data_IF_312747805497
#
_entry.id   IF_312747805497
#
_cell.length_a   1.000
_cell.length_b   1.000
_cell.length_c   1.000
_cell.angle_alpha   90.00
_cell.angle_beta   90.00
_cell.angle_gamma   90.00
#
_symmetry.space_group_name_H-M   'P 1'
#
loop_
_entity.id
_entity.type
_entity.pdbx_description
1 polymer ?
#
# COMPACT_ATOMS: atom_id res chain seq x y z
N UNK A 1 9.80 -13.51 -33.82
CA UNK A 1 10.96 -13.36 -34.58
C UNK A 1 11.95 -13.04 -33.41
N UNK A 2 13.16 -13.66 -33.67
CA UNK A 2 14.00 -13.19 -32.71
C UNK A 2 15.82 -13.46 -32.56
N UNK A 3 15.60 -12.24 -33.35
CA UNK A 3 17.17 -11.95 -33.63
C UNK A 3 17.26 -10.65 -33.72
N UNK A 4 18.48 -9.68 -33.36
CA UNK A 4 18.75 -8.04 -33.85
C UNK A 4 19.87 -8.19 -32.72
N UNK A 5 20.71 -8.69 -33.90
CA UNK A 5 22.18 -8.18 -33.91
C UNK A 5 22.60 -9.25 -35.21
N UNK A 6 23.20 -8.41 -35.90
CA UNK A 6 23.56 -9.35 -37.15
C UNK A 6 24.83 -10.12 -37.02
N UNK A 7 24.63 -10.68 -35.68
CA UNK A 7 26.12 -11.80 -35.22
C UNK A 7 24.86 -12.85 -34.83
N UNK A 8 24.96 -14.53 -35.34
CA UNK A 8 24.51 -14.95 -34.95
C UNK A 8 24.47 -15.40 -33.34
N UNK A 9 24.70 -14.58 -32.71
CA UNK A 9 24.19 -15.30 -31.25
C UNK A 9 23.28 -14.70 -30.71
N UNK A 10 22.29 -16.11 -29.77
CA UNK A 10 20.99 -15.55 -29.55
C UNK A 10 20.42 -14.59 -28.61
N UNK A 11 20.34 -13.51 -28.52
CA UNK A 11 19.94 -12.49 -27.59
C UNK A 11 19.85 -13.05 -26.48
N UNK A 12 20.49 -12.51 -25.41
CA UNK A 12 20.90 -12.74 -24.06
C UNK A 12 19.55 -13.04 -23.26
N UNK A 13 18.75 -12.02 -23.30
CA UNK A 13 17.45 -12.02 -22.51
C UNK A 13 16.41 -12.72 -23.17
N UNK A 14 15.51 -13.49 -22.27
CA UNK A 14 14.71 -14.40 -22.47
C UNK A 14 13.49 -13.56 -23.47
N UNK A 15 13.49 -12.13 -23.40
CA UNK A 15 12.10 -11.21 -23.62
C UNK A 15 12.78 -10.49 -25.00
N UNK A 16 11.09 -10.03 -25.97
CA UNK A 16 11.43 -9.27 -26.98
C UNK A 16 11.63 -8.11 -26.78
N UNK A 17 12.77 -7.24 -26.86
CA UNK A 17 13.65 -6.03 -25.90
C UNK A 17 12.61 -5.33 -26.80
N UNK A 18 12.57 -4.89 -28.18
CA UNK A 18 12.22 -4.08 -29.21
C UNK A 18 10.50 -3.72 -28.28
N UNK A 19 9.96 -4.89 -28.44
CA UNK A 19 8.38 -4.53 -27.92
C UNK A 19 8.29 -4.17 -26.82
N UNK A 20 9.28 -4.33 -25.76
CA UNK A 20 9.33 -3.76 -24.68
C UNK A 20 9.90 -2.23 -24.36
N UNK A 21 10.76 -2.22 -25.46
CA UNK A 21 11.05 -0.44 -25.68
C UNK A 21 10.26 0.42 -25.94
N UNK A 22 9.47 -0.43 -26.99
CA UNK A 22 8.36 0.23 -27.63
C UNK A 22 7.34 0.41 -26.56
N UNK A 23 7.07 -0.36 -26.14
CA UNK A 23 5.59 -0.44 -24.93
C UNK A 23 5.87 0.81 -23.89
N UNK A 24 7.17 0.82 -23.23
CA UNK A 24 8.07 1.67 -22.72
C UNK A 24 8.12 2.87 -23.07
N UNK A 25 8.43 3.50 -24.41
CA UNK A 25 8.29 4.63 -24.53
C UNK A 25 6.44 5.41 -24.99
N UNK A 26 5.93 4.14 -25.39
CA UNK A 26 4.73 4.68 -25.61
C UNK A 26 3.88 5.07 -23.94
N UNK A 27 4.24 4.23 -23.08
CA UNK A 27 3.35 4.31 -21.95
C UNK A 27 4.27 5.79 -21.17
N UNK A 28 5.54 5.92 -20.84
CA UNK A 28 6.23 6.80 -20.48
C UNK A 28 5.90 8.13 -21.44
N UNK A 29 5.71 8.32 -21.99
CA UNK A 29 5.83 9.67 -23.22
C UNK A 29 4.08 9.84 -22.59
N UNK A 30 3.06 9.27 -22.57
CA UNK A 30 1.69 9.72 -22.42
C UNK A 30 1.76 9.57 -20.76
N UNK A 31 2.39 9.22 -20.23
CA UNK A 31 2.27 9.68 -18.42
C UNK A 31 2.65 10.75 -17.95
N UNK A 32 4.02 11.21 -18.79
CA UNK A 32 4.72 12.51 -18.73
C UNK A 32 3.74 13.16 -19.00
N UNK A 33 3.18 12.97 -20.47
CA UNK A 33 2.29 13.98 -20.63
C UNK A 33 1.12 14.57 -19.83
N UNK A 34 0.33 13.67 -19.15
CA UNK A 34 -0.51 13.71 -17.57
C UNK A 34 -0.27 14.15 -16.70
N UNK A 35 1.09 14.22 -16.61
CA UNK A 35 1.65 14.33 -15.45
C UNK A 35 1.55 15.53 -15.53
N UNK A 36 2.20 16.48 -16.95
CA UNK A 36 2.32 17.66 -17.07
C UNK A 36 1.18 18.37 -17.37
N UNK A 37 0.03 18.10 -17.84
CA UNK A 37 -1.40 18.53 -17.96
C UNK A 37 -2.44 18.73 -16.57
N UNK A 38 -1.77 18.15 -15.77
CA UNK A 38 -2.58 17.89 -14.45
C UNK A 38 -1.96 19.01 -13.91
N UNK A 39 -0.12 19.21 -13.54
CA UNK A 39 0.66 20.51 -13.07
C UNK A 39 -0.13 21.48 -13.91
N UNK A 40 -0.30 21.89 -14.88
CA UNK A 40 -0.99 23.00 -15.94
C UNK A 40 -2.26 23.42 -15.48
N UNK A 41 -3.15 22.69 -15.71
CA UNK A 41 -4.33 22.73 -15.12
C UNK A 41 -4.39 23.20 -13.56
N UNK A 42 -3.49 22.47 -12.48
CA UNK A 42 -3.64 23.17 -11.25
C UNK A 42 -2.90 24.18 -10.97
N UNK A 43 -1.98 24.41 -11.60
CA UNK A 43 -1.19 26.26 -11.54
C UNK A 43 -2.29 27.18 -12.49
N UNK A 44 -2.87 27.07 -13.24
CA UNK A 44 -4.37 27.90 -13.74
C UNK A 44 -5.14 28.15 -13.02
N UNK A 45 -5.51 26.85 -12.03
CA UNK A 45 -6.27 27.46 -10.93
C UNK A 45 -6.61 27.93 -9.96
N UNK A 46 -5.16 27.97 -9.90
CA UNK A 46 -4.60 28.80 -8.72
C UNK A 46 -4.37 30.04 -9.13
N UNK A 47 -3.69 29.93 -10.19
CA UNK A 47 -3.59 31.39 -10.98
C UNK A 47 -4.75 32.89 -10.87
N UNK A 48 -5.94 31.87 -11.40
CA UNK A 48 -7.44 32.36 -11.62
C UNK A 48 -8.20 32.71 -10.03
N UNK A 49 -7.40 31.95 -9.35
CA UNK A 49 -7.81 32.29 -7.67
C UNK A 49 -7.39 33.15 -7.35
N UNK A 50 -5.81 33.02 -7.38
CA UNK A 50 -5.50 34.46 -6.60
C UNK A 50 -5.47 35.38 -7.48
N UNK A 51 -6.16 35.56 -8.48
CA UNK A 51 -6.52 37.07 -9.81
C UNK A 51 -8.02 37.34 -8.96
N UNK A 52 -8.61 36.37 -9.15
CA UNK A 52 -10.00 36.77 -8.09
C UNK A 52 -10.06 37.70 -7.28
N UNK A 53 -9.11 36.60 -6.36
CA UNK A 53 -8.50 37.59 -4.51
C UNK A 53 -8.11 39.07 -4.73
N UNK A 54 -7.22 39.07 -5.54
CA UNK A 54 -6.58 40.61 -5.77
C UNK A 54 -7.82 41.59 -6.30
N UNK A 55 -8.75 40.69 -7.05
CA UNK A 55 -10.34 42.04 -7.65
C UNK A 55 -10.59 41.91 -6.52
N UNK A 56 -11.25 41.13 -5.60
CA UNK A 56 -11.73 41.01 -4.43
C UNK A 56 -11.58 41.99 -3.64
N UNK A 57 -10.30 41.83 -3.17
CA UNK A 57 -9.54 43.05 -1.95
C UNK A 57 -9.70 44.66 -3.15
N UNK A 58 -9.81 44.60 -3.89
CA UNK A 58 -9.39 45.78 -4.70
C UNK A 58 -11.10 46.66 -5.20
N UNK A 59 -12.13 45.09 -5.04
CA UNK A 59 -13.39 45.94 -4.68
C UNK A 59 -14.21 46.09 -3.30
N UNK A 60 -13.13 45.33 -2.69
CA UNK A 60 -13.57 45.86 -0.93
C UNK A 60 -12.60 47.54 -0.61
N UNK A 61 -11.61 47.33 -0.69
CA UNK A 61 -10.95 49.02 -0.67
C UNK A 61 -12.01 50.13 -1.87
N UNK A 62 -12.01 49.88 -2.99
CA UNK A 62 -12.83 50.65 -3.82
C UNK A 62 -14.42 51.33 -2.58
N UNK A 63 -15.39 50.20 -2.40
CA UNK A 63 -16.25 50.01 -1.25
C UNK A 63 -16.05 51.19 -0.38
N UNK A 64 -15.26 50.72 0.46
CA UNK A 64 -14.53 51.26 1.58
C UNK A 64 -14.49 52.89 1.73
N UNK A 65 -13.87 53.38 0.26
CA UNK A 65 -13.59 54.94 0.18
C UNK A 65 -14.74 55.74 -0.61
N UNK A 66 -15.91 54.74 -1.12
CA UNK A 66 -16.96 54.94 -1.71
C UNK A 66 -17.71 55.38 -0.30
N UNK A 67 -18.11 54.73 0.32
CA UNK A 67 -18.75 54.48 1.64
C UNK A 67 -18.38 55.48 2.30
N UNK A 68 -17.13 55.73 2.66
CA UNK A 68 -16.47 56.86 3.29
C UNK A 68 -17.35 58.28 2.90
N UNK A 69 -17.31 58.37 1.67
CA UNK A 69 -17.77 59.61 1.29
C UNK A 69 -19.05 59.89 1.12
N UNK A 70 -20.15 58.46 1.13
CA UNK A 70 -21.56 58.35 1.03
C UNK A 70 -21.89 59.26 2.68
N UNK A 71 -21.17 58.81 3.35
CA UNK A 71 -21.78 58.70 4.81
C UNK A 71 -20.90 60.31 5.60
N UNK A 72 -19.88 60.86 4.64
CA UNK A 72 -19.14 62.33 4.73
C UNK A 72 -20.26 63.15 4.00
N UNK A 73 -21.11 62.95 3.43
CA UNK A 73 -21.94 63.90 2.71
C UNK A 73 -23.34 63.79 3.00
N UNK A 74 -24.04 62.49 3.54
CA UNK A 74 -24.55 62.09 4.32
C UNK A 74 -25.07 63.08 5.47
N UNK A 75 -23.97 63.38 6.32
CA UNK A 75 -23.75 64.09 7.75
C UNK A 75 -23.65 65.48 7.20
N UNK A 76 -23.44 66.20 6.08
CA UNK A 76 -23.40 67.17 6.15
C UNK A 76 -25.29 67.82 5.43
N UNK A 77 -26.21 67.08 4.91
CA UNK A 77 -27.35 67.14 4.58
C UNK A 77 -28.50 66.97 5.42
N UNK A 78 -29.33 68.10 5.70
CA UNK A 78 -30.68 68.37 6.54
C UNK A 78 -31.47 67.87 5.89
N UNK A 79 -31.89 67.38 4.82
CA UNK A 79 -33.16 66.89 4.21
C UNK A 79 -33.43 65.64 4.45
N UNK A 80 -34.14 64.83 5.06
CA UNK A 80 -34.83 63.65 5.13
C UNK A 80 -34.48 62.92 4.11
N UNK A 81 -35.85 63.06 3.26
CA UNK A 81 -35.12 62.01 1.94
C UNK A 81 -33.81 61.57 1.17
N UNK A 82 -32.99 62.99 1.38
CA UNK A 82 -31.55 62.53 0.63
C UNK A 82 -30.72 61.28 1.80
N UNK A 83 -31.27 61.77 3.26
CA UNK A 83 -30.16 60.79 4.27
C UNK A 83 -30.84 59.06 3.58
N UNK A 84 -32.35 58.90 3.21
CA UNK A 84 -33.14 57.43 3.57
C UNK A 84 -31.83 57.08 2.05
N UNK A 85 -32.10 57.90 0.47
CA UNK A 85 -31.36 57.85 -0.75
C UNK A 85 -29.87 57.05 -0.37
N UNK A 86 -28.91 57.67 0.79
CA UNK A 86 -27.54 57.36 1.03
C UNK A 86 -27.60 56.18 1.56
N UNK A 87 -28.74 55.84 2.66
CA UNK A 87 -28.29 54.49 3.50
C UNK A 87 -29.38 53.42 2.12
N UNK A 88 -30.19 53.56 1.08
CA UNK A 88 -30.83 52.93 0.19
C UNK A 88 -29.13 52.33 -0.05
N UNK A 89 -28.50 53.78 -0.60
CA UNK A 89 -27.18 53.81 -1.97
C UNK A 89 -26.34 52.31 -1.11
N UNK A 90 -25.87 52.57 0.49
CA UNK A 90 -24.79 52.18 0.99
C UNK A 90 -25.47 50.74 1.23
N UNK A 91 -26.52 50.51 1.58
CA UNK A 91 -27.57 48.86 1.76
C UNK A 91 -27.25 48.41 0.54
N UNK A 92 -27.37 48.74 -1.09
CA UNK A 92 -27.36 48.29 -2.31
C UNK A 92 -25.94 48.26 -2.76
N UNK A 93 -24.93 48.60 -2.29
CA UNK A 93 -23.50 48.90 -2.64
C UNK A 93 -22.86 47.54 -1.62
N UNK A 94 -23.11 47.33 -0.04
CA UNK A 94 -22.71 46.27 0.72
C UNK A 94 -23.46 44.63 0.08
N UNK A 95 -24.46 44.58 -0.25
CA UNK A 95 -25.56 43.54 -0.54
C UNK A 95 -24.86 43.36 -1.96
N UNK A 96 -24.01 44.16 -3.06
CA UNK A 96 -23.40 43.70 -4.28
C UNK A 96 -22.29 43.40 -4.19
N UNK A 97 -21.41 44.18 -2.85
CA UNK A 97 -20.00 43.32 -2.82
C UNK A 97 -20.16 42.19 -2.13
N UNK A 98 -21.32 42.07 -1.19
CA UNK A 98 -21.38 40.81 -0.28
C UNK A 98 -21.64 39.81 -1.45
N UNK A 99 -22.79 39.62 -2.36
CA UNK A 99 -22.77 38.84 -3.17
C UNK A 99 -21.85 38.37 -3.95
N UNK A 100 -20.73 39.38 -4.81
CA UNK A 100 -20.09 39.10 -5.34
C UNK A 100 -18.67 38.49 -5.07
N UNK A 101 -18.79 38.59 -3.34
CA UNK A 101 -17.43 37.85 -2.73
C UNK A 101 -17.99 36.59 -2.84
N UNK A 102 -19.20 36.24 -2.25
CA UNK A 102 -20.05 34.84 -2.51
C UNK A 102 -19.73 34.06 -3.70
N UNK A 103 -19.82 34.43 -4.87
CA UNK A 103 -19.66 33.80 -5.85
C UNK A 103 -18.60 34.24 -6.71
N UNK A 104 -17.50 34.91 -6.15
CA UNK A 104 -16.13 34.45 -6.47
C UNK A 104 -15.83 33.13 -5.43
N UNK A 105 -16.32 33.07 -4.04
CA UNK A 105 -15.53 31.97 -3.17
C UNK A 105 -16.54 30.53 -3.80
N UNK A 106 -17.70 30.64 -4.56
CA UNK A 106 -18.52 28.71 -5.10
C UNK A 106 -17.48 29.12 -6.27
N UNK A 107 -17.10 29.94 -7.35
CA UNK A 107 -16.33 29.85 -8.42
C UNK A 107 -15.21 28.44 -8.16
N UNK A 108 -14.36 29.79 -7.53
CA UNK A 108 -13.12 29.22 -6.76
C UNK A 108 -13.13 27.00 -6.62
N UNK A 109 -14.07 27.56 -5.24
CA UNK A 109 -14.90 25.85 -4.76
C UNK A 109 -14.79 24.56 -6.00
N UNK A 110 -15.42 25.18 -7.18
CA UNK A 110 -15.99 24.64 -8.22
C UNK A 110 -15.07 24.23 -9.13
N UNK A 111 -14.34 24.70 -8.82
CA UNK A 111 -12.74 25.24 -10.08
C UNK A 111 -11.80 24.00 -9.14
N UNK A 112 -11.54 24.15 -8.08
CA UNK A 112 -10.82 23.77 -7.07
C UNK A 112 -11.07 21.15 -7.33
N UNK A 113 -12.94 21.65 -7.28
CA UNK A 113 -13.46 20.53 -7.27
C UNK A 113 -13.24 19.35 -9.17
N UNK A 114 -13.25 20.79 -9.55
CA UNK A 114 -13.10 20.27 -11.00
C UNK A 114 -11.51 19.77 -11.49
N UNK A 115 -10.40 20.24 -10.60
CA UNK A 115 -9.44 20.40 -11.08
C UNK A 115 -8.98 18.93 -10.35
N UNK A 116 -9.36 18.79 -9.33
CA UNK A 116 -9.39 17.77 -8.20
C UNK A 116 -9.70 16.46 -9.18
N UNK A 117 -10.88 16.37 -9.62
CA UNK A 117 -11.44 15.09 -10.50
C UNK A 117 -10.59 14.97 -11.13
N UNK A 118 -10.29 15.96 -12.18
CA UNK A 118 -9.18 15.21 -13.97
C UNK A 118 -8.03 15.03 -13.35
N UNK A 119 -7.74 15.52 -11.84
CA UNK A 119 -6.34 14.91 -11.67
C UNK A 119 -6.34 13.66 -11.14
N UNK A 120 -7.05 13.06 -10.16
CA UNK A 120 -7.86 11.80 -10.21
C UNK A 120 -7.92 10.74 -11.19
N UNK A 121 -8.50 11.49 -12.22
CA UNK A 121 -8.59 10.82 -13.39
C UNK A 121 -7.21 10.35 -14.15
N UNK A 122 -6.65 11.87 -13.87
CA UNK A 122 -5.09 11.50 -15.00
C UNK A 122 -4.46 10.16 -13.85
N UNK A 123 -4.33 10.61 -13.01
CA UNK A 123 -3.39 9.41 -11.90
C UNK A 123 -4.13 7.79 -12.30
N UNK A 124 -5.55 7.62 -12.59
CA UNK A 124 -6.03 6.61 -12.42
C UNK A 124 -5.89 5.98 -14.35
N UNK A 125 -5.81 6.54 -15.43
CA UNK A 125 -5.01 6.48 -16.54
C UNK A 125 -3.47 6.29 -16.14
N UNK A 126 -3.02 7.11 -15.74
CA UNK A 126 -0.84 6.91 -15.56
C UNK A 126 -0.89 5.14 -14.99
N UNK A 127 -2.26 4.80 -14.03
CA UNK A 127 -2.13 3.53 -13.05
C UNK A 127 -1.98 2.79 -13.93
N UNK A 128 -3.57 3.10 -15.23
CA UNK A 128 -3.75 1.54 -16.39
C UNK A 128 -2.36 1.59 -17.10
N UNK A 129 -1.70 2.62 -17.25
CA UNK A 129 -0.45 2.20 -17.95
C UNK A 129 0.51 2.11 -18.49
N UNK A 130 1.17 2.09 -16.68
CA UNK A 130 1.92 0.89 -16.07
C UNK A 130 1.83 -0.18 -16.00
N UNK A 131 0.40 -0.51 -15.42
CA UNK A 131 -0.12 -2.17 -15.35
C UNK A 131 -0.09 -2.76 -16.53
N UNK A 132 -0.54 -2.23 -18.03
CA UNK A 132 -0.97 -2.37 -19.26
C UNK A 132 1.23 -2.37 -19.73
N UNK A 133 1.92 -1.76 -19.02
CA UNK A 133 3.20 -2.04 -19.46
C UNK A 133 4.26 -2.82 -18.70
N UNK A 134 4.12 -3.01 -17.76
CA UNK A 134 4.66 -4.03 -16.36
C UNK A 134 4.12 -5.86 -17.01
N UNK A 135 2.96 -6.07 -17.65
CA UNK A 135 2.12 -7.34 -17.73
C UNK A 135 2.74 -7.61 -19.15
N UNK A 136 3.43 -6.41 -20.35
CA UNK A 136 4.04 -7.15 -21.22
C UNK A 136 5.85 -6.81 -20.93
N UNK A 137 6.38 -6.36 -20.28
CA UNK A 137 7.54 -6.12 -19.72
C UNK A 137 7.96 -7.68 -19.14
N UNK A 138 7.24 -8.16 -18.28
CA UNK A 138 7.55 -9.45 -17.58
C UNK A 138 9.14 -9.37 -16.99
N UNK A 139 9.43 -8.48 -15.86
CA UNK A 139 10.65 -8.53 -15.82
C UNK A 139 10.97 -9.89 -15.17
N UNK A 140 11.90 -10.58 -15.13
CA UNK A 140 12.42 -11.72 -14.34
C UNK A 140 11.99 -11.09 -12.76
N UNK A 141 11.81 -12.11 -11.87
CA UNK A 141 11.84 -12.48 -10.70
C UNK A 141 13.61 -12.79 -10.33
N UNK A 142 14.43 -11.66 -9.72
CA UNK A 142 15.63 -12.38 -9.24
C UNK A 142 15.53 -13.22 -8.25
N UNK A 143 14.78 -12.54 -6.91
CA UNK A 143 14.50 -12.56 -5.83
C UNK A 143 13.02 -12.41 -5.21
N UNK A 144 12.49 -13.37 -4.24
CA UNK A 144 11.46 -12.96 -3.51
C UNK A 144 11.03 -12.86 -2.47
N UNK A 145 10.62 -11.84 -1.56
CA UNK A 145 10.51 -11.72 -0.30
C UNK A 145 9.28 -11.33 -0.30
N UNK A 146 8.48 -11.73 0.78
CA UNK A 146 6.91 -11.92 1.18
C UNK A 146 7.32 -11.75 2.78
N UNK A 147 6.73 -11.16 3.49
CA UNK A 147 6.79 -10.41 4.75
C UNK A 147 5.08 -10.45 5.38
N UNK A 148 4.75 -10.64 6.99
CA UNK A 148 3.36 -10.43 6.97
C UNK A 148 3.41 -10.31 8.66
N UNK A 149 2.51 -9.24 8.89
CA UNK A 149 2.80 -9.26 10.46
C UNK A 149 1.11 -9.01 10.77
N UNK A 150 0.69 -9.56 11.65
CA UNK A 150 -0.54 -8.98 12.18
C UNK A 150 -0.50 -7.77 12.75
N UNK A 151 -1.51 -6.85 12.69
CA UNK A 151 -1.63 -5.82 13.12
C UNK A 151 -2.89 -6.19 14.18
N UNK A 152 -2.72 -5.11 15.41
CA UNK A 152 -3.66 -5.70 16.64
C UNK A 152 -4.26 -4.24 17.03
N UNK A 153 -5.43 -3.78 16.68
CA UNK A 153 -5.71 -2.15 17.21
C UNK A 153 -7.20 -2.67 17.81
N UNK A 154 -6.88 -2.56 19.27
CA UNK A 154 -8.15 -2.92 19.88
C UNK A 154 -8.70 -4.09 19.89
N UNK A 155 -9.78 -4.32 19.64
CA UNK A 155 -10.20 -5.99 19.34
C UNK A 155 -10.36 -6.29 17.83
N UNK A 156 -9.79 -5.38 17.14
CA UNK A 156 -9.70 -6.12 15.55
C UNK A 156 -7.88 -6.52 15.22
N UNK A 157 -7.91 -8.05 14.75
CA UNK A 157 -6.64 -7.97 14.33
C UNK A 157 -6.86 -8.87 13.10
N UNK A 158 -5.85 -7.69 12.24
CA UNK A 158 -5.61 -8.08 11.06
C UNK A 158 -4.15 -7.96 10.38
N UNK A 159 -3.79 -9.27 9.41
CA UNK A 159 -2.49 -8.75 8.85
C UNK A 159 -2.11 -7.83 7.53
N UNK A 160 -1.10 -7.37 7.79
CA UNK A 160 -0.94 -6.62 6.40
C UNK A 160 0.14 -7.50 6.16
N UNK A 161 -0.02 -7.79 5.09
CA UNK A 161 1.14 -8.56 3.88
C UNK A 161 1.60 -7.96 3.17
N UNK A 162 3.09 -8.25 2.54
CA UNK A 162 3.79 -7.08 2.02
C UNK A 162 5.08 -7.86 1.13
N UNK A 163 4.81 -8.44 -0.26
CA UNK A 163 5.71 -8.85 -1.50
C UNK A 163 6.28 -7.78 -1.58
N UNK A 164 7.99 -8.12 -1.96
CA UNK A 164 9.25 -7.61 -2.70
C UNK A 164 9.54 -8.50 -3.63
N UNK A 165 9.51 -8.20 -4.38
CA UNK A 165 10.16 -8.80 -5.97
C UNK A 165 11.40 -7.96 -6.38
N UNK A 166 13.08 -8.65 -6.24
CA UNK A 166 13.76 -7.94 -6.52
C UNK A 166 13.96 -8.37 -8.66
N UNK A 167 13.74 -7.34 -9.30
CA UNK A 167 14.05 -7.55 -10.86
C UNK A 167 15.49 -6.90 -11.12
N UNK A 168 16.13 -7.11 -12.43
CA UNK A 168 17.69 -6.79 -13.07
C UNK A 168 17.42 -5.19 -12.57
N UNK A 169 18.63 -4.60 -12.76
CA UNK A 169 18.92 -3.32 -12.94
C UNK A 169 18.53 -2.51 -11.52
N UNK A 170 19.03 -3.33 -10.25
CA UNK A 170 18.38 -3.12 -9.06
C UNK A 170 17.11 -2.76 -8.95
N UNK A 171 16.00 -2.87 -10.07
CA UNK A 171 14.86 -2.44 -9.88
C UNK A 171 13.81 -3.55 -8.79
N UNK A 172 13.20 -3.28 -7.65
CA UNK A 172 12.44 -3.37 -6.92
C UNK A 172 11.00 -3.05 -7.14
N UNK A 173 9.92 -4.00 -6.90
CA UNK A 173 8.52 -4.20 -7.27
C UNK A 173 8.24 -4.05 -5.80
N UNK A 174 7.43 -3.72 -4.63
CA UNK A 174 6.87 -4.15 -4.02
C UNK A 174 5.44 -3.78 -3.54
N UNK A 175 4.46 -4.82 -3.01
CA UNK A 175 3.26 -4.50 -3.10
C UNK A 175 2.33 -4.83 -1.69
N UNK A 176 1.87 -4.17 -1.56
CA UNK A 176 0.83 -4.31 -0.37
C UNK A 176 -0.01 -5.00 -0.41
N UNK A 177 -0.53 -5.91 0.41
CA UNK A 177 -1.74 -6.93 0.15
C UNK A 177 -3.01 -6.77 1.21
N UNK A 178 -3.72 -5.79 0.81
CA UNK A 178 -4.73 -6.47 1.61
C UNK A 178 -5.35 -7.71 1.97
N UNK A 179 -5.11 -8.08 3.03
CA UNK A 179 -5.40 -9.26 3.26
C UNK A 179 -7.48 -9.94 3.65
N UNK A 180 -8.31 -8.54 3.57
CA UNK A 180 -9.30 -9.15 3.91
C UNK A 180 -10.06 -9.47 2.90
N UNK A 181 -9.63 -9.76 1.31
CA UNK A 181 -9.97 -10.31 0.53
C UNK A 181 -9.63 -11.35 0.21
N UNK A 182 -8.13 -12.26 1.43
CA UNK A 182 -7.75 -13.50 1.15
C UNK A 182 -8.40 -14.20 2.15
N UNK A 183 -9.77 -14.56 2.38
CA UNK A 183 -10.20 -15.61 3.35
C UNK A 183 -9.34 -16.01 4.57
N UNK A 184 -8.07 -16.82 4.00
CA UNK A 184 -7.22 -17.80 4.66
C UNK A 184 -5.99 -16.91 5.47
N UNK A 185 -6.06 -15.67 5.54
CA UNK A 185 -5.50 -14.69 6.14
C UNK A 185 -6.00 -13.22 6.58
N UNK A 186 -7.38 -13.33 6.77
CA UNK A 186 -7.91 -12.29 7.58
C UNK A 186 -8.35 -11.75 8.59
N UNK A 187 -7.97 -13.03 9.38
CA UNK A 187 -7.92 -13.45 11.06
C UNK A 187 -6.68 -14.10 11.00
N UNK A 188 -5.96 -13.69 12.55
CA UNK A 188 -5.23 -14.03 13.15
C UNK A 188 -5.32 -16.05 13.09
N UNK A 189 -3.86 -16.46 13.00
CA UNK A 189 -4.06 -18.00 11.98
C UNK A 189 -2.94 -18.71 13.83
N UNK A 190 -3.65 -19.83 13.45
CA UNK A 190 -3.02 -20.91 14.40
C UNK A 190 -1.73 -21.61 13.67
N UNK A 191 -0.67 -21.97 14.26
CA UNK A 191 0.21 -22.55 14.35
C UNK A 191 -0.57 -24.16 13.56
N UNK A 192 -1.45 -24.82 14.32
CA UNK A 192 -2.33 -25.86 14.16
C UNK A 192 -3.05 -26.10 13.03
N UNK A 193 -3.91 -24.54 11.91
CA UNK A 193 -4.16 -24.47 10.96
C UNK A 193 -3.08 -25.00 9.86
N UNK A 194 -1.99 -25.24 10.02
CA UNK A 194 -0.68 -24.95 8.71
C UNK A 194 0.00 -26.33 8.81
N UNK A 195 0.39 -26.73 10.53
CA UNK A 195 0.46 -28.28 10.97
C UNK A 195 0.42 -28.19 12.26
N UNK A 196 -0.09 -29.69 12.33
CA UNK A 196 -0.36 -30.01 13.86
C UNK A 196 0.25 -31.09 14.86
N UNK A 197 1.08 -31.00 16.05
CA UNK A 197 1.55 -32.10 16.69
C UNK A 197 2.82 -31.59 17.14
N UNK A 198 2.95 -29.96 16.84
CA UNK A 198 4.19 -29.20 16.65
C UNK A 198 5.10 -29.13 17.84
N UNK A 199 5.62 -29.75 18.40
CA UNK A 199 6.18 -30.11 19.63
C UNK A 199 7.77 -29.55 19.57
N UNK A 200 7.94 -28.38 20.44
CA UNK A 200 9.58 -27.59 19.71
C UNK A 200 10.23 -27.28 21.05
N UNK A 201 11.37 -28.18 20.94
CA UNK A 201 12.60 -27.87 22.43
C UNK A 201 13.02 -26.63 22.66
N UNK A 202 12.32 -25.85 23.24
CA UNK A 202 12.74 -24.29 23.06
C UNK A 202 13.41 -24.20 25.24
N UNK A 203 14.33 -24.21 25.17
CA UNK A 203 14.87 -24.22 26.80
C UNK A 203 15.21 -25.19 27.37
N UNK A 204 15.69 -24.86 28.66
CA UNK A 204 15.82 -25.90 29.62
C UNK A 204 15.58 -25.30 31.24
N UNK A 205 14.85 -26.60 31.49
CA UNK A 205 14.41 -26.56 33.14
C UNK A 205 15.39 -27.20 33.64
N UNK A 206 16.24 -25.92 34.57
CA UNK A 206 16.80 -26.48 35.55
C UNK A 206 16.19 -26.82 36.67
N UNK A 207 16.34 -28.07 37.70
CA UNK A 207 15.84 -28.62 38.20
C UNK A 207 16.87 -28.23 39.58
N UNK A 208 16.33 -27.30 40.41
CA UNK A 208 17.34 -26.81 41.37
C UNK A 208 17.40 -28.00 42.98
N UNK A 209 16.56 -29.25 42.78
CA UNK A 209 16.71 -29.68 43.60
C UNK A 209 17.75 -30.84 43.27
N UNK A 210 17.96 -31.43 41.71
CA UNK A 210 18.49 -32.39 41.48
C UNK A 210 19.50 -32.38 40.48
N UNK A 211 20.05 -30.75 40.02
CA UNK A 211 21.09 -30.60 39.42
C UNK A 211 21.02 -30.77 38.10
N UNK A 212 19.62 -31.63 37.76
CA UNK A 212 19.34 -31.86 36.29
C UNK A 212 19.04 -30.97 35.44
N UNK A 213 19.31 -30.94 34.04
CA UNK A 213 18.80 -29.92 33.18
C UNK A 213 18.25 -30.79 31.76
N UNK A 214 16.92 -30.67 32.01
CA UNK A 214 16.13 -30.89 30.86
C UNK A 214 15.83 -30.07 30.23
N UNK A 215 15.75 -31.07 28.97
CA UNK A 215 14.91 -29.98 27.66
C UNK A 215 13.86 -30.17 27.96
N UNK A 216 13.56 -28.48 27.56
CA UNK A 216 12.16 -28.14 27.93
C UNK A 216 10.60 -28.14 26.44
N UNK A 217 9.86 -29.14 26.52
CA UNK A 217 9.54 -29.44 25.45
C UNK A 217 8.31 -28.57 25.63
N UNK A 218 7.69 -27.48 24.28
CA UNK A 218 6.34 -26.85 24.40
C UNK A 218 5.68 -27.31 23.00
N UNK A 219 4.77 -27.52 23.50
CA UNK A 219 3.42 -27.78 22.17
C UNK A 219 2.83 -26.22 21.69
N UNK A 220 3.39 -25.90 20.35
CA UNK A 220 3.03 -24.47 19.91
C UNK A 220 1.81 -24.87 19.15
N UNK A 221 1.14 -25.79 18.57
CA UNK A 221 -0.28 -25.93 18.08
C UNK A 221 -1.48 -24.39 17.80
N UNK A 222 -1.86 -24.02 18.96
CA UNK A 222 -2.32 -23.09 19.26
C UNK A 222 -1.63 -21.72 19.48
N UNK A 223 -0.65 -21.54 19.25
CA UNK A 223 0.17 -20.24 19.43
C UNK A 223 -0.36 -19.40 17.81
N UNK A 224 -0.28 -17.98 18.47
CA UNK A 224 -0.46 -17.23 16.99
C UNK A 224 0.41 -17.21 16.65
N UNK A 225 0.25 -17.00 15.08
CA UNK A 225 1.65 -16.22 13.97
C UNK A 225 1.38 -14.69 13.99
N UNK A 226 2.26 -14.05 14.78
CA UNK A 226 2.42 -12.70 14.77
C UNK A 226 3.03 -11.80 13.82
N UNK A 227 4.15 -12.56 12.84
CA UNK A 227 4.94 -12.19 12.10
C UNK A 227 5.75 -13.02 11.64
N UNK A 228 5.52 -13.10 10.29
CA UNK A 228 6.39 -13.81 9.64
C UNK A 228 7.22 -13.20 8.07
N UNK A 229 8.27 -13.29 7.48
CA UNK A 229 9.60 -12.52 7.13
C UNK A 229 9.90 -14.32 5.90
N UNK A 230 9.57 -14.66 5.07
CA UNK A 230 10.06 -15.30 3.61
C UNK A 230 10.95 -14.70 2.79
N UNK A 231 12.00 -15.46 2.80
CA UNK A 231 13.36 -14.67 1.34
C UNK A 231 13.43 -16.48 1.19
N UNK A 232 14.41 -16.33 0.01
CA UNK A 232 14.65 -17.32 -0.72
C UNK A 232 15.83 -18.10 0.03
N UNK A 233 16.48 -18.12 1.02
CA UNK A 233 17.36 -18.04 2.01
C UNK A 233 17.64 -18.04 3.67
N UNK A 234 16.19 -17.32 3.55
CA UNK A 234 15.63 -16.91 4.90
C UNK A 234 14.19 -17.12 5.15
N UNK A 235 14.00 -17.49 6.69
CA UNK A 235 12.86 -17.90 7.09
C UNK A 235 12.64 -17.42 8.56
N UNK A 236 11.64 -16.31 8.80
CA UNK A 236 11.71 -16.23 9.89
C UNK A 236 10.37 -15.70 10.70
N UNK A 237 9.94 -16.34 11.59
CA UNK A 237 8.26 -16.84 12.09
C UNK A 237 8.62 -16.16 13.58
N UNK A 238 7.81 -15.50 13.90
CA UNK A 238 7.72 -14.83 15.28
C UNK A 238 6.03 -15.27 15.98
N UNK A 239 6.00 -16.25 16.78
CA UNK A 239 4.44 -16.75 17.72
C UNK A 239 4.55 -16.10 18.91
N UNK A 240 2.82 -16.04 19.08
CA UNK A 240 2.57 -15.85 20.39
C UNK A 240 1.51 -16.66 20.72
N UNK A 241 1.60 -16.53 22.10
CA UNK A 241 0.27 -17.55 23.10
C UNK A 241 -1.33 -17.26 23.26
N UNK A 242 -1.16 -15.59 23.05
CA UNK A 242 -2.85 -15.12 22.97
C UNK A 242 -2.49 -13.46 22.15
N UNK A 243 -3.40 -12.94 21.74
CA UNK A 243 -3.43 -11.67 21.37
C UNK A 243 -3.37 -10.67 22.65
N UNK A 244 -3.21 -10.55 23.15
CA UNK A 244 -2.60 -9.78 24.28
C UNK A 244 -1.40 -9.66 24.99
N UNK A 245 -0.91 -10.78 24.45
CA UNK A 245 0.50 -11.25 24.95
C UNK A 245 2.36 -11.02 24.60
N UNK A 246 2.73 -10.30 25.05
CA UNK A 246 4.28 -9.98 24.06
C UNK A 246 4.58 -11.37 23.26
N UNK A 247 5.25 -10.98 22.49
CA UNK A 247 5.78 -11.80 21.59
C UNK A 247 6.63 -12.90 22.57
N UNK A 248 6.37 -14.40 22.07
CA UNK A 248 6.79 -15.31 23.19
C UNK A 248 8.32 -15.83 22.53
N UNK A 249 8.35 -16.28 20.90
CA UNK A 249 8.97 -17.14 19.95
C UNK A 249 9.47 -16.66 18.73
N UNK A 250 10.35 -16.40 18.56
CA UNK A 250 10.79 -15.85 17.08
C UNK A 250 12.15 -17.38 16.61
N UNK A 251 11.88 -17.76 15.49
CA UNK A 251 12.06 -18.70 14.71
C UNK A 251 13.22 -17.85 13.65
N UNK A 252 14.24 -18.45 13.63
CA UNK A 252 15.37 -18.23 12.11
C UNK A 252 15.59 -19.13 11.53
N UNK A 253 15.25 -19.37 10.45
CA UNK A 253 15.58 -20.51 9.64
C UNK A 253 16.98 -19.91 8.74
N UNK A 254 17.71 -20.54 8.14
CA UNK A 254 18.37 -19.77 7.15
C UNK A 254 19.61 -20.75 6.06
N UNK A 255 18.98 -20.99 5.35
CA UNK A 255 20.16 -22.23 4.00
C UNK A 255 21.13 -21.16 3.77
N UNK A 256 22.29 -22.57 3.57
CA UNK A 256 23.58 -22.08 3.67
C UNK A 256 23.76 -22.95 2.68
N UNK A 257 24.73 -22.88 1.89
CA UNK A 257 25.75 -24.12 0.74
C UNK A 257 25.63 -25.57 2.10
N UNK A 258 25.79 -24.91 3.01
CA UNK A 258 26.18 -26.35 3.75
C UNK A 258 25.25 -27.08 4.35
N UNK A 259 23.73 -26.74 4.10
CA UNK A 259 22.56 -27.22 4.66
C UNK A 259 21.64 -25.61 5.09
N UNK A 260 20.51 -26.55 6.31
CA UNK A 260 19.71 -25.78 6.93
C UNK A 260 19.99 -25.90 8.44
N UNK A 261 20.09 -24.27 8.69
CA UNK A 261 20.50 -23.68 9.88
C UNK A 261 19.39 -22.94 10.90
N UNK A 262 19.15 -23.79 12.44
CA UNK A 262 18.02 -22.56 12.53
C UNK A 262 18.48 -22.18 14.05
N UNK A 263 17.59 -21.16 14.37
CA UNK A 263 18.00 -20.51 15.96
C UNK A 263 16.53 -20.13 16.11
N UNK A 264 16.14 -20.61 17.80
CA UNK A 264 15.05 -20.09 18.51
C UNK A 264 15.07 -19.34 19.13
N UNK A 265 14.73 -18.38 19.51
CA UNK A 265 14.40 -17.18 20.70
C UNK A 265 13.41 -17.06 21.17
N UNK A 266 13.72 -17.18 23.04
CA UNK A 266 12.40 -17.01 23.32
C UNK A 266 12.20 -15.65 23.92
N UNK A 267 11.56 -14.92 23.39
CA UNK A 267 11.25 -12.90 24.14
C UNK A 267 10.92 -13.04 25.81
N UNK A 268 10.39 -14.01 26.24
CA UNK A 268 10.03 -13.90 27.40
C UNK A 268 11.21 -14.02 28.62
N UNK A 269 12.48 -14.07 28.35
CA UNK A 269 13.51 -13.50 29.26
C UNK A 269 14.38 -12.35 29.07
N UNK A 270 13.70 -11.51 29.78
CA UNK A 270 14.63 -10.28 30.20
C UNK A 270 16.15 -10.77 29.76
N UNK A 271 16.75 -9.90 29.43
CA UNK A 271 18.25 -9.62 28.94
C UNK A 271 18.51 -9.55 30.27
N UNK A 272 19.43 -10.27 31.43
CA UNK A 272 20.04 -9.88 32.47
C UNK A 272 20.75 -8.21 31.97
N UNK A 273 20.33 -7.39 33.04
CA UNK A 273 21.08 -6.16 32.76
C UNK A 273 22.56 -5.99 32.86
N UNK A 274 23.77 -5.36 31.90
CA UNK A 274 24.76 -5.44 32.47
C UNK A 274 25.27 -5.36 33.36
N UNK A 275 25.32 -5.65 34.71
CA UNK A 275 25.90 -5.85 35.90
C UNK A 275 27.49 -5.88 35.69
N UNK A 276 28.16 -5.35 35.92
CA UNK A 276 29.84 -5.33 35.63
C UNK A 276 30.24 -6.61 36.53
N UNK A 277 30.24 -7.59 36.09
CA UNK A 277 30.60 -8.96 36.69
C UNK A 277 31.14 -9.67 34.90
N UNK A 278 32.26 -10.31 34.99
CA UNK A 278 32.66 -11.17 34.19
C UNK A 278 32.20 -12.51 32.87
N UNK A 279 32.04 -12.16 31.91
CA UNK A 279 31.82 -13.49 30.98
C UNK A 279 30.86 -14.97 32.08
N UNK A 280 29.97 -15.18 31.21
CA UNK A 280 30.15 -16.47 30.73
C UNK A 280 28.82 -16.17 29.26
N UNK A 281 29.22 -17.18 28.45
CA UNK A 281 28.85 -17.23 26.88
C UNK A 281 27.40 -17.52 27.09
N UNK A 282 27.28 -16.63 26.36
CA UNK A 282 25.76 -16.35 25.37
C UNK A 282 25.22 -17.54 24.56
N UNK A 283 24.09 -18.15 25.63
CA UNK A 283 23.72 -19.90 24.57
C UNK A 283 22.94 -19.35 23.73
N UNK A 284 23.57 -18.42 22.59
CA UNK A 284 22.66 -18.99 21.26
C UNK A 284 22.80 -20.92 20.98
N UNK A 285 21.77 -21.12 21.06
CA UNK A 285 21.68 -22.72 20.34
C UNK A 285 21.44 -22.72 18.97
N UNK A 286 22.65 -23.02 18.30
CA UNK A 286 22.46 -22.95 16.77
C UNK A 286 22.33 -24.67 16.60
N UNK A 287 21.01 -25.00 15.84
CA UNK A 287 20.74 -26.22 15.20
C UNK A 287 21.40 -26.18 14.08
N UNK A 288 22.44 -27.15 13.84
CA UNK A 288 22.85 -27.68 12.15
C UNK A 288 22.20 -29.13 12.16
N UNK A 289 21.90 -28.95 11.25
CA UNK A 289 21.24 -30.74 10.58
C UNK A 289 21.62 -30.78 9.97
N UNK A 290 23.23 -31.29 9.38
CA UNK A 290 23.48 -32.22 8.40
C UNK A 290 23.26 -33.21 7.95
N UNK A 291 22.06 -33.62 7.42
CA UNK A 291 21.08 -34.63 7.21
C UNK A 291 21.10 -34.64 5.51
N UNK A 292 22.02 -36.01 5.16
CA UNK A 292 21.71 -36.44 4.10
C UNK A 292 20.14 -36.78 3.42
N UNK A 293 19.93 -36.52 2.64
CA UNK A 293 18.66 -36.85 1.88
C UNK A 293 18.20 -38.20 1.71
N UNK A 294 17.74 -38.71 2.68
CA UNK A 294 17.02 -40.30 2.59
C UNK A 294 15.52 -40.07 1.66
N UNK A 295 15.58 -40.50 0.90
CA UNK A 295 14.59 -41.10 -0.12
C UNK A 295 13.27 -41.15 0.23
N UNK A 296 12.35 -41.17 -0.49
CA UNK A 296 10.54 -41.84 -0.20
C UNK A 296 9.73 -41.14 0.45
N UNK A 297 9.28 -40.07 0.12
CA UNK A 297 7.73 -39.36 0.50
C UNK A 297 7.07 -39.38 -0.89
N UNK A 298 6.51 -40.39 -0.49
CA UNK A 298 5.26 -40.42 -2.19
C UNK A 298 4.28 -39.69 -1.73
N UNK A 299 3.73 -38.63 -2.17
CA UNK A 299 2.72 -37.77 -1.81
C UNK A 299 1.70 -38.56 -2.84
N UNK A 300 0.62 -39.12 -2.07
CA UNK A 300 -0.75 -39.47 -2.88
C UNK A 300 -1.22 -38.00 -3.14
N UNK A 301 -1.40 -37.83 -4.45
CA UNK A 301 -2.63 -36.94 -4.87
C UNK A 301 -4.02 -37.31 -4.69
N UNK A 302 -5.10 -36.42 -4.65
CA UNK A 302 -6.31 -36.35 -4.52
C UNK A 302 -6.24 -36.49 -5.54
N UNK A 303 -7.57 -37.54 -5.97
CA UNK A 303 -7.98 -37.52 -7.58
C UNK A 303 -9.17 -36.51 -7.68
N UNK A 304 -9.13 -35.52 -8.54
CA UNK A 304 -10.39 -34.73 -8.34
C UNK A 304 -11.21 -35.17 -10.14
N UNK A 305 -12.50 -36.13 -9.87
CA UNK A 305 -13.26 -36.45 -9.93
C UNK A 305 -13.71 -35.01 -11.38
N UNK A 306 -13.10 -35.27 -12.50
CA UNK A 306 -13.90 -34.17 -13.30
C UNK A 306 -15.06 -34.70 -13.71
N UNK A 307 -16.09 -34.20 -13.35
CA UNK A 307 -17.92 -33.81 -14.16
C UNK A 307 -17.84 -32.72 -15.10
N UNK A 308 -17.86 -33.72 -16.30
CA UNK A 308 -17.98 -33.47 -17.63
C UNK A 308 -19.59 -33.39 -17.86
N UNK A 309 -19.73 -32.29 -18.43
CA UNK A 309 -21.26 -31.70 -18.30
C UNK A 309 -21.27 -31.13 -20.41
N UNK A 310 -21.87 -32.09 -21.06
CA UNK A 310 -22.31 -31.55 -22.52
C UNK A 310 -22.66 -29.93 -22.58
N UNK A 311 -21.84 -29.90 -23.87
CA UNK A 311 -22.48 -28.73 -24.53
C UNK A 311 -23.77 -28.83 -25.20
N UNK A 312 -24.28 -27.50 -25.07
CA UNK A 312 -25.79 -27.67 -26.48
C UNK A 312 -26.18 -26.30 -26.65
N UNK A 313 -25.48 -26.12 -27.75
CA UNK A 313 -26.00 -25.21 -29.08
C UNK A 313 -27.29 -24.77 -29.38
N UNK A 314 -27.68 -23.58 -29.15
CA UNK A 314 -29.26 -22.79 -30.25
C UNK A 314 -28.88 -21.43 -30.52
N UNK A 315 -28.61 -21.09 -31.49
CA UNK A 315 -28.95 -19.98 -32.41
C UNK A 315 -29.46 -18.65 -32.08
N UNK A 316 -28.87 -18.02 -32.80
CA UNK A 316 -29.11 -16.67 -33.39
C UNK A 316 -29.19 -15.73 -32.59
N UNK A 317 -29.78 -14.59 -33.80
CA UNK A 317 -30.21 -13.11 -32.71
C UNK A 317 -31.35 -12.74 -33.77
N UNK A 318 -32.07 -11.88 -32.75
CA UNK A 318 -32.99 -11.01 -33.46
C UNK A 318 -33.19 -9.03 -33.41
N UNK A 319 -32.62 -8.99 -34.27
CA UNK A 319 -32.35 -7.15 -34.42
C UNK A 319 -33.98 -6.68 -34.22
N UNK A 320 -34.24 -5.75 -33.03
CA UNK A 320 -35.38 -4.93 -33.64
C UNK A 320 -35.11 -3.53 -33.86
N UNK A 321 -35.26 -2.74 -34.28
CA UNK A 321 -35.41 -1.49 -34.45
C UNK A 321 -37.32 -0.65 -33.92
N UNK A 322 -36.98 0.32 -33.43
CA UNK A 322 -37.83 1.12 -33.16
C UNK A 322 -37.90 2.49 -32.79
N UNK A 323 -37.82 3.11 -33.88
CA UNK A 323 -38.37 4.38 -33.70
C UNK A 323 -40.09 4.92 -33.80
N UNK A 324 -40.27 5.28 -32.45
CA UNK A 324 -40.93 6.80 -31.86
C UNK A 324 -41.32 7.30 -30.93
#
# INVERSE_FOLDING_TARGET
MRFLYGDSTPFSLGYNFLSTLEAFMTASTRIVQLDHESRMLTRQTEEIAQTRMKGLEALDQFHTVVMRAVRDTAQKVQHAHALEYAQQVAGFASRHVEEHKRNAVASNEREAAHARTESERSLTEQRALLEGFLKVARLPVLRTRVSGRLLVEGKDARYQVSAVYENPDAIETAFTLTTHKAPSWSAPRKVSEFFQGLDLMVGVDKSWLRGTVTPKQINVDEWIITQFDLSEDAFELTLRRKLTEKDALSFRLRRSEGGLSGVVENGGRRRPTPSTARSPRKTSRRWSASGRPSRSLRARSPSTKSNSSPSASTERPCSKTGSS
#
